data_IF_233267556547
#
_entry.id   IF_233267556547
#
_cell.length_a   1.000
_cell.length_b   1.000
_cell.length_c   1.000
_cell.angle_alpha   90.00
_cell.angle_beta   90.00
_cell.angle_gamma   90.00
#
_symmetry.space_group_name_H-M   'P 1'
#
loop_
_entity.id
_entity.type
_entity.pdbx_description
1 polymer ?
#
# COMPACT_ATOMS: atom_id res chain seq x y z
N UNK A 1 -28.05 -11.91 24.27
CA UNK A 1 -26.68 -12.83 24.14
C UNK A 1 -26.60 -13.49 23.14
N UNK A 2 -24.77 -12.98 22.97
CA UNK A 2 -23.90 -13.92 22.14
C UNK A 2 -24.77 -14.61 20.65
N UNK A 3 -24.25 -14.20 19.76
CA UNK A 3 -22.82 -14.51 19.53
C UNK A 3 -21.73 -13.47 18.41
N UNK A 4 -20.78 -13.21 19.17
CA UNK A 4 -19.62 -12.49 19.08
C UNK A 4 -18.86 -11.86 17.89
N UNK A 5 -18.39 -10.76 17.18
CA UNK A 5 -17.48 -10.74 16.15
C UNK A 5 -16.43 -11.57 16.23
N UNK A 6 -16.07 -13.16 16.50
CA UNK A 6 -15.39 -13.73 16.59
C UNK A 6 -15.76 -14.78 15.89
N UNK A 7 -16.99 -14.08 14.77
CA UNK A 7 -17.05 -15.18 13.85
C UNK A 7 -16.37 -15.53 13.00
N UNK A 8 -15.62 -16.65 13.36
CA UNK A 8 -14.49 -17.54 12.27
C UNK A 8 -12.98 -16.48 11.50
N UNK A 9 -12.56 -15.97 12.15
CA UNK A 9 -11.24 -15.70 12.10
C UNK A 9 -10.61 -16.91 11.73
N UNK A 10 -10.73 -17.89 12.25
CA UNK A 10 -9.96 -19.31 11.52
C UNK A 10 -10.50 -19.43 10.30
N UNK A 11 -11.79 -19.09 9.43
CA UNK A 11 -12.00 -18.99 8.49
C UNK A 11 -11.45 -17.92 7.12
N UNK A 12 -11.31 -16.86 8.12
CA UNK A 12 -10.77 -15.48 7.29
C UNK A 12 -9.13 -16.35 7.26
N UNK A 13 -8.34 -16.54 8.34
CA UNK A 13 -6.81 -17.00 8.11
C UNK A 13 -7.22 -18.26 7.15
N UNK A 14 -7.70 -18.81 6.97
CA UNK A 14 -7.72 -20.14 6.35
C UNK A 14 -7.79 -19.77 4.94
N UNK A 15 -8.08 -18.56 4.47
CA UNK A 15 -7.99 -17.83 2.87
C UNK A 15 -6.62 -17.30 2.86
N UNK A 16 -6.23 -17.18 3.38
CA UNK A 16 -4.48 -16.59 3.61
C UNK A 16 -4.26 -18.33 3.31
N UNK A 17 -3.14 -18.95 2.51
CA UNK A 17 -2.71 -20.40 2.52
C UNK A 17 -1.70 -20.06 4.06
N UNK A 18 -1.55 -21.38 4.36
CA UNK A 18 -1.06 -21.45 5.47
C UNK A 18 0.96 -21.21 5.16
N UNK A 19 0.67 -19.28 5.35
CA UNK A 19 1.82 -18.89 4.70
C UNK A 19 1.94 -17.95 5.81
N UNK A 20 3.23 -16.85 6.40
CA UNK A 20 3.66 -15.75 7.10
C UNK A 20 2.32 -14.85 7.41
N UNK A 21 1.88 -14.87 5.97
CA UNK A 21 1.08 -13.42 6.14
C UNK A 21 -0.45 -13.74 7.07
N UNK A 22 -0.26 -15.57 7.12
CA UNK A 22 -1.73 -15.82 8.11
C UNK A 22 -1.38 -15.67 9.39
N UNK A 23 0.10 -15.95 9.56
CA UNK A 23 0.71 -15.78 11.28
C UNK A 23 0.65 -14.25 11.69
N UNK A 24 1.26 -12.99 10.68
CA UNK A 24 0.77 -11.49 10.89
C UNK A 24 -0.62 -11.12 11.32
N UNK A 25 -1.55 -11.84 10.61
CA UNK A 25 -2.71 -11.56 10.67
C UNK A 25 -3.78 -11.64 12.17
N UNK A 26 -3.13 -13.29 12.19
CA UNK A 26 -3.50 -13.89 13.70
C UNK A 26 -2.84 -13.13 14.43
N UNK A 27 -1.40 -12.89 14.72
CA UNK A 27 -0.85 -12.46 15.85
C UNK A 27 -1.19 -10.65 15.80
N UNK A 28 -1.53 -10.02 15.11
CA UNK A 28 -2.39 -8.76 14.63
C UNK A 28 -3.82 -8.56 15.77
N UNK A 29 -4.53 -9.66 15.45
CA UNK A 29 -5.52 -9.87 15.93
C UNK A 29 -5.62 -10.17 17.05
N UNK A 30 -4.59 -10.83 17.88
CA UNK A 30 -4.18 -10.98 18.96
C UNK A 30 -3.72 -10.15 19.84
N UNK A 31 -3.47 -8.89 19.31
CA UNK A 31 -2.59 -7.62 20.00
C UNK A 31 -1.42 -8.36 20.53
N UNK A 32 -0.24 -8.97 19.81
CA UNK A 32 0.92 -9.58 20.00
C UNK A 32 1.76 -8.46 19.51
N UNK A 33 2.62 -7.93 20.19
CA UNK A 33 4.09 -7.36 20.09
C UNK A 33 4.31 -7.45 18.55
N UNK A 34 4.59 -6.75 17.82
CA UNK A 34 5.16 -7.19 16.34
C UNK A 34 5.81 -6.02 15.66
N UNK A 35 7.13 -6.12 14.53
CA UNK A 35 7.76 -4.98 14.46
C UNK A 35 7.70 -5.13 12.78
N UNK A 36 7.72 -4.30 12.21
CA UNK A 36 7.10 -4.10 10.61
C UNK A 36 8.48 -4.60 9.72
N UNK A 37 9.82 -4.27 10.32
CA UNK A 37 11.01 -4.58 9.99
C UNK A 37 11.13 -5.85 9.35
N UNK A 38 11.31 -6.35 10.82
CA UNK A 38 11.13 -8.16 10.84
C UNK A 38 9.94 -8.94 10.48
N UNK A 39 9.01 -8.08 10.10
CA UNK A 39 7.51 -8.82 9.79
C UNK A 39 8.00 -8.92 7.93
N UNK A 40 8.42 -7.70 7.64
CA UNK A 40 8.57 -7.26 6.15
C UNK A 40 9.76 -8.24 6.23
N UNK A 41 10.81 -8.77 6.75
CA UNK A 41 12.15 -9.34 6.49
C UNK A 41 11.65 -10.59 6.22
N UNK A 42 11.09 -11.54 7.55
CA UNK A 42 10.52 -12.49 7.40
C UNK A 42 9.65 -13.28 5.93
N UNK A 43 8.83 -11.67 5.40
CA UNK A 43 8.12 -12.45 4.45
C UNK A 43 8.86 -12.41 3.28
N UNK A 44 9.91 -11.58 3.00
CA UNK A 44 11.17 -11.47 1.77
C UNK A 44 11.98 -12.95 1.79
N UNK A 45 12.26 -13.44 3.20
CA UNK A 45 12.65 -14.95 3.03
C UNK A 45 12.08 -15.61 3.02
N UNK A 46 10.69 -16.14 3.42
CA UNK A 46 10.19 -17.34 3.67
C UNK A 46 9.38 -17.27 2.53
N UNK A 47 8.97 -15.82 1.60
CA UNK A 47 7.95 -16.37 0.88
C UNK A 47 8.56 -16.02 -1.04
N UNK A 48 8.39 -17.03 -1.43
CA UNK A 48 9.39 -16.72 -2.72
C UNK A 48 8.26 -15.99 -3.49
N UNK A 49 8.43 -14.42 -3.25
CA UNK A 49 7.84 -13.53 -4.43
C UNK A 49 9.27 -13.34 -5.63
N UNK A 50 8.33 -13.21 -6.57
CA UNK A 50 9.30 -12.50 -7.87
C UNK A 50 9.03 -11.05 -7.95
N UNK A 51 10.61 -10.58 -7.69
CA UNK A 51 11.03 -9.58 -7.37
C UNK A 51 11.75 -9.00 -8.62
N UNK A 52 10.88 -7.21 -9.43
CA UNK A 52 11.40 -7.10 -10.76
C UNK A 52 11.82 -5.49 -10.06
N UNK A 53 12.68 -4.85 -11.30
CA UNK A 53 12.88 -3.88 -10.99
C UNK A 53 13.43 -2.95 -9.90
N UNK A 54 13.75 -3.58 -8.94
CA UNK A 54 14.67 -3.12 -7.75
C UNK A 54 15.72 -2.28 -8.06
N UNK A 55 15.87 -2.32 -9.32
CA UNK A 55 17.43 -1.21 -9.83
C UNK A 55 17.05 0.14 -9.97
N UNK A 56 15.70 -0.32 -9.84
CA UNK A 56 15.05 1.48 -10.10
C UNK A 56 14.97 1.93 -8.66
N UNK A 57 14.86 1.60 -7.50
CA UNK A 57 15.30 1.89 -6.10
C UNK A 57 16.74 2.74 -5.99
N UNK A 58 18.04 2.13 -6.54
CA UNK A 58 19.30 2.87 -6.51
C UNK A 58 19.26 4.28 -6.80
N UNK A 59 18.80 4.88 -7.67
CA UNK A 59 18.50 6.16 -8.66
C UNK A 59 18.11 7.07 -7.42
N UNK A 60 17.42 6.97 -7.10
CA UNK A 60 16.07 7.69 -5.87
C UNK A 60 17.33 8.24 -4.67
N UNK A 61 19.06 7.99 -4.60
CA UNK A 61 19.30 8.69 -3.83
C UNK A 61 19.09 9.44 -2.75
N UNK A 62 19.00 11.20 -2.55
CA UNK A 62 18.37 10.91 -1.24
C UNK A 62 16.97 12.50 -1.49
N UNK A 63 16.60 11.88 -2.97
CA UNK A 63 15.31 12.69 -2.56
C UNK A 63 13.84 12.02 -2.93
N UNK A 64 12.82 12.94 -2.14
CA UNK A 64 11.56 12.26 -1.69
C UNK A 64 11.62 11.62 -2.72
N UNK A 65 10.72 10.43 -2.55
CA UNK A 65 10.20 9.10 -3.42
C UNK A 65 8.39 9.06 -3.00
N UNK A 66 7.51 8.89 -3.83
CA UNK A 66 6.40 9.01 -3.88
C UNK A 66 6.01 7.40 -4.76
N UNK A 67 5.59 6.45 -3.85
CA UNK A 67 5.03 4.81 -4.24
C UNK A 67 3.80 5.17 -4.49
N UNK A 68 3.12 4.54 -5.55
CA UNK A 68 2.01 4.39 -6.08
C UNK A 68 1.53 2.69 -6.69
N UNK A 69 0.94 1.70 -5.85
CA UNK A 69 0.99 0.17 -6.39
C UNK A 69 -0.51 0.32 -6.49
N UNK A 70 -0.85 -0.77 -7.27
CA UNK A 70 -2.18 -1.67 -7.64
C UNK A 70 -2.77 -1.76 -5.90
N UNK A 71 -4.33 -2.28 -6.11
CA UNK A 71 -4.76 -2.84 -4.95
C UNK A 71 -5.25 -4.77 -5.95
N UNK A 72 -4.41 -5.19 -5.61
CA UNK A 72 -4.73 -7.01 -6.14
C UNK A 72 -5.52 -7.35 -4.75
N UNK A 73 -5.99 -9.48 -5.19
CA UNK A 73 -6.54 -9.58 -4.12
C UNK A 73 -5.78 -9.76 -2.71
N UNK A 74 -6.55 -9.37 -1.80
CA UNK A 74 -6.31 -9.17 -0.48
C UNK A 74 -4.84 -10.10 0.13
N UNK A 75 -4.89 -11.99 -0.20
CA UNK A 75 -3.95 -12.16 0.09
C UNK A 75 -2.25 -11.69 -0.48
N UNK A 76 -2.58 -11.36 -1.41
CA UNK A 76 -1.33 -11.32 -2.36
C UNK A 76 -0.82 -9.77 -1.94
N UNK A 77 -1.84 -8.76 -2.21
CA UNK A 77 -1.31 -7.23 -1.23
C UNK A 77 -0.64 -7.37 -0.35
N UNK A 78 -1.07 -8.17 1.19
CA UNK A 78 0.01 -8.02 2.14
C UNK A 78 1.42 -9.05 2.33
N UNK A 79 1.29 -9.63 1.34
CA UNK A 79 2.52 -10.20 1.06
C UNK A 79 3.37 -9.68 0.14
N UNK A 80 3.02 -8.56 -0.42
CA UNK A 80 3.29 -7.77 -1.93
C UNK A 80 4.08 -6.61 -1.04
N UNK A 81 2.83 -6.03 -0.09
CA UNK A 81 3.39 -4.33 0.24
C UNK A 81 4.20 -4.95 1.55
N UNK A 82 4.47 -6.04 2.18
CA UNK A 82 5.70 -6.51 3.31
C UNK A 82 6.70 -6.64 2.58
N UNK A 83 6.79 -6.82 1.66
CA UNK A 83 8.20 -7.26 0.37
C UNK A 83 8.44 -5.74 0.21
N UNK A 84 7.80 -5.03 -0.62
CA UNK A 84 7.85 -3.62 -0.75
C UNK A 84 8.67 -3.05 0.36
N UNK A 85 7.99 -2.88 1.71
CA UNK A 85 8.87 -2.23 2.34
C UNK A 85 9.79 -2.69 3.37
N UNK A 86 10.23 -4.27 3.00
CA UNK A 86 11.37 -4.78 3.37
C UNK A 86 12.52 -4.51 2.92
N UNK A 87 11.94 -4.15 1.17
CA UNK A 87 12.84 -3.67 0.34
C UNK A 87 13.27 -2.05 0.35
N UNK A 88 12.36 -1.45 0.71
CA UNK A 88 12.49 0.03 0.99
C UNK A 88 13.40 0.23 2.28
N UNK A 89 13.69 -0.81 3.39
CA UNK A 89 13.98 -0.02 4.75
C UNK A 89 15.33 -0.92 4.58
N UNK A 90 15.88 -1.50 2.85
CA UNK A 90 16.77 -1.84 3.15
C UNK A 90 18.07 -0.99 2.74
N UNK A 91 18.87 -0.44 3.94
CA UNK A 91 19.88 0.86 3.95
C UNK A 91 20.36 0.61 2.11
N UNK A 92 21.33 -0.09 1.92
CA UNK A 92 22.07 -0.65 0.30
C UNK A 92 21.20 -0.55 -0.97
N UNK A 93 19.63 -0.15 -0.55
CA UNK A 93 19.01 -0.11 -1.82
C UNK A 93 18.03 1.47 -1.82
N UNK A 94 17.77 1.58 -1.12
CA UNK A 94 16.88 3.12 -0.33
C UNK A 94 17.68 4.26 0.29
N UNK A 95 18.46 4.00 0.82
CA UNK A 95 19.13 4.84 1.91
C UNK A 95 18.34 4.86 2.85
N UNK A 96 19.46 4.83 4.39
CA UNK A 96 18.11 5.01 5.27
C UNK A 96 17.51 6.26 5.23
N UNK A 97 15.90 6.29 4.93
CA UNK A 97 15.15 7.10 5.16
C UNK A 97 13.44 6.33 5.81
N UNK A 98 12.92 7.40 6.29
CA UNK A 98 11.52 7.50 6.37
C UNK A 98 10.18 7.04 5.79
N UNK A 99 9.82 5.95 5.70
CA UNK A 99 8.95 5.67 4.90
C UNK A 99 7.20 5.85 5.77
N UNK A 100 6.42 6.42 4.77
CA UNK A 100 4.92 6.63 5.06
C UNK A 100 4.39 4.98 4.40
N UNK A 101 3.49 4.55 5.04
CA UNK A 101 2.42 3.97 4.29
C UNK A 101 1.37 4.54 4.58
N UNK A 102 0.61 4.65 3.41
CA UNK A 102 -0.78 5.48 3.91
C UNK A 102 -1.71 4.63 3.32
N UNK A 103 -2.78 3.65 4.25
CA UNK A 103 -3.76 3.17 4.06
C UNK A 103 -5.19 3.29 4.07
N UNK A 104 -6.00 2.70 3.58
CA UNK A 104 -7.20 3.23 3.78
C UNK A 104 -7.56 2.83 5.45
N UNK A 105 -8.80 3.69 5.99
CA UNK A 105 -8.94 3.64 7.42
C UNK A 105 -10.35 2.51 7.36
N UNK A 106 -11.29 2.49 6.61
CA UNK A 106 -12.09 1.58 6.54
C UNK A 106 -11.87 0.97 4.83
N UNK A 107 -12.66 -0.13 4.65
CA UNK A 107 -13.23 -0.82 3.49
C UNK A 107 -14.22 -0.04 3.13
N UNK A 108 -14.73 0.50 2.04
CA UNK A 108 -16.46 0.27 1.59
C UNK A 108 -17.12 -1.13 1.80
N UNK A 109 -17.16 -2.11 3.03
CA UNK A 109 -17.78 -2.88 2.26
C UNK A 109 -19.31 -2.22 2.62
N UNK A 110 -20.32 -3.75 1.38
CA UNK A 110 -21.75 -3.19 1.24
C UNK A 110 -22.22 -4.10 2.31
N UNK A 111 -22.53 -3.03 3.48
CA UNK A 111 -23.14 -3.76 5.05
C UNK A 111 -22.81 -4.45 6.18
N UNK A 112 -21.84 -5.11 5.73
CA UNK A 112 -21.13 -6.52 6.37
C UNK A 112 -19.61 -6.23 6.17
N UNK A 113 -18.50 -5.32 6.40
CA UNK A 113 -17.55 -5.89 6.31
C UNK A 113 -17.13 -6.77 7.23
N UNK A 114 -16.58 -7.98 7.05
CA UNK A 114 -16.25 -8.88 7.96
C UNK A 114 -14.49 -8.62 7.98
N UNK A 115 -14.41 -9.24 9.47
CA UNK A 115 -13.00 -9.11 9.60
C UNK A 115 -11.87 -9.79 8.22
N UNK A 116 -10.67 -9.24 7.91
CA UNK A 116 -9.79 -8.13 8.71
C UNK A 116 -10.17 -6.80 8.59
N UNK A 117 -10.95 -6.83 7.81
CA UNK A 117 -11.27 -5.16 7.14
C UNK A 117 -12.12 -4.27 7.46
N UNK A 118 -12.25 -4.35 9.05
CA UNK A 118 -12.79 -3.15 9.75
C UNK A 118 -12.02 -2.21 10.51
N UNK A 119 -12.26 -1.17 10.35
CA UNK A 119 -12.04 -0.21 10.80
C UNK A 119 -11.09 -0.18 12.56
N UNK A 120 -11.76 -1.09 13.22
CA UNK A 120 -10.98 -1.59 14.32
C UNK A 120 -9.73 -1.90 14.00
N UNK A 121 -9.69 -3.24 13.50
CA UNK A 121 -8.43 -3.88 12.60
C UNK A 121 -7.63 -2.74 12.05
N UNK A 122 -8.11 -2.15 11.26
CA UNK A 122 -6.88 -1.22 10.58
C UNK A 122 -5.99 -0.04 11.71
N UNK A 123 -7.48 0.27 12.47
CA UNK A 123 -6.77 0.58 13.84
C UNK A 123 -5.99 0.31 14.68
N UNK A 124 -5.64 -0.81 14.91
CA UNK A 124 -4.93 -2.14 15.97
C UNK A 124 -3.28 -1.95 15.30
N UNK A 125 -3.59 -2.62 13.43
CA UNK A 125 -2.68 -2.79 12.73
C UNK A 125 -1.69 -1.64 12.64
N UNK A 126 -1.95 -0.48 12.48
CA UNK A 126 -1.70 0.68 12.52
C UNK A 126 -0.60 1.27 13.56
N UNK A 127 -1.50 0.38 14.82
CA UNK A 127 -1.12 1.07 16.38
C UNK A 127 0.13 0.03 16.43
N UNK A 128 -0.13 -1.37 16.82
CA UNK A 128 0.54 -2.18 16.56
C UNK A 128 2.28 -1.90 16.24
N UNK A 129 2.07 -1.87 14.98
CA UNK A 129 3.73 -1.53 14.00
C UNK A 129 4.17 -0.08 13.79
N UNK A 130 2.92 1.03 14.36
CA UNK A 130 3.53 2.04 14.87
C UNK A 130 3.89 2.55 16.36
N UNK A 131 3.70 1.51 17.49
CA UNK A 131 4.18 1.71 19.13
C UNK A 131 6.03 1.10 18.91
N UNK A 132 6.19 0.14 18.24
CA UNK A 132 7.18 -0.80 18.38
C UNK A 132 8.05 -0.54 18.01
N UNK A 133 8.82 0.43 16.81
CA UNK A 133 9.27 0.77 15.87
C UNK A 133 10.33 1.53 15.73
N UNK A 134 11.76 2.18 15.51
CA UNK A 134 12.81 3.02 15.28
C UNK A 134 11.61 3.84 14.25
N UNK A 135 11.77 5.01 14.06
CA UNK A 135 11.47 6.26 14.05
C UNK A 135 11.17 6.36 12.22
N UNK A 136 11.72 5.45 11.64
CA UNK A 136 11.87 4.66 9.98
C UNK A 136 10.30 4.64 9.32
N UNK A 137 9.60 3.97 9.99
CA UNK A 137 8.11 3.17 9.31
C UNK A 137 7.62 3.44 10.04
N UNK A 138 6.19 4.45 9.18
CA UNK A 138 4.98 4.28 9.63
C UNK A 138 3.69 4.46 9.16
N UNK A 139 2.61 3.44 9.67
CA UNK A 139 1.23 3.66 9.18
C UNK A 139 0.44 4.82 9.52
N UNK A 140 -0.56 5.42 8.18
CA UNK A 140 -1.05 6.62 8.36
C UNK A 140 -2.42 5.85 7.84
N UNK A 141 -3.36 6.01 8.39
CA UNK A 141 -5.09 5.64 8.15
C UNK A 141 -5.53 6.88 7.69
N UNK A 142 -5.92 6.74 6.15
CA UNK A 142 -6.54 7.46 5.60
C UNK A 142 -8.31 7.37 5.68
N UNK A 143 -9.45 8.33 6.46
CA UNK A 143 -10.71 8.15 6.40
C UNK A 143 -11.05 8.16 4.44
N UNK A 144 -11.64 7.24 4.02
CA UNK A 144 -12.85 7.44 2.95
C UNK A 144 -14.12 7.09 2.82
N UNK A 145 -14.77 7.21 3.45
CA UNK A 145 -16.16 7.60 4.11
C UNK A 145 -16.38 9.20 4.71
N UNK A 146 -17.29 9.39 3.41
CA UNK A 146 -17.66 10.31 3.67
C UNK A 146 -18.70 11.24 5.01
N UNK A 147 -19.12 9.76 5.15
CA UNK A 147 -20.04 10.05 6.46
C UNK A 147 -19.24 10.22 7.73
N UNK A 148 -18.18 10.18 7.82
CA UNK A 148 -17.35 10.06 9.12
C UNK A 148 -17.58 11.68 9.68
N UNK A 149 -17.56 11.49 10.95
CA UNK A 149 -17.61 13.37 11.53
C UNK A 149 -15.79 14.07 11.48
N UNK A 150 -15.26 12.96 11.09
CA UNK A 150 -13.70 13.08 11.12
C UNK A 150 -12.92 13.06 9.58
N UNK A 151 -13.91 12.90 8.71
CA UNK A 151 -12.97 12.71 7.46
C UNK A 151 -12.72 13.59 7.11
N UNK A 152 -13.07 14.80 7.07
CA UNK A 152 -12.19 16.31 6.47
C UNK A 152 -11.22 16.76 7.41
N UNK A 153 -11.10 16.71 8.67
CA UNK A 153 -9.86 16.74 9.47
C UNK A 153 -8.95 15.77 9.13
N UNK A 154 -9.21 14.53 9.02
CA UNK A 154 -8.31 13.11 8.83
C UNK A 154 -7.77 13.69 7.91
N UNK A 155 -8.32 13.79 6.54
CA UNK A 155 -8.14 13.60 5.74
C UNK A 155 -7.03 14.85 5.14
N UNK A 156 -6.83 15.99 5.94
CA UNK A 156 -6.42 16.81 6.16
C UNK A 156 -4.75 16.91 6.91
N UNK A 157 -4.96 16.25 7.61
CA UNK A 157 -4.00 15.46 8.87
C UNK A 157 -2.95 14.50 7.88
N UNK A 158 -3.59 13.81 7.39
CA UNK A 158 -2.86 12.92 6.61
C UNK A 158 -2.44 13.80 5.14
N UNK A 159 -2.94 14.29 4.33
CA UNK A 159 -2.36 15.25 3.79
C UNK A 159 -1.39 16.02 4.04
N UNK A 160 -0.94 16.54 4.91
CA UNK A 160 0.29 16.99 5.65
C UNK A 160 1.09 16.33 6.31
N UNK A 161 1.12 15.04 6.81
CA UNK A 161 2.05 14.62 7.05
C UNK A 161 2.75 14.00 6.10
N UNK A 162 1.80 13.51 4.65
CA UNK A 162 2.66 13.46 3.30
C UNK A 162 3.34 14.30 2.82
N UNK A 163 2.87 15.87 3.01
CA UNK A 163 3.45 16.62 2.73
C UNK A 163 4.97 16.74 3.63
N UNK A 164 4.72 16.84 4.62
CA UNK A 164 5.87 17.11 5.62
C UNK A 164 6.81 16.04 5.46
N UNK A 165 6.62 14.42 4.83
CA UNK A 165 7.35 13.74 5.05
C UNK A 165 8.07 13.63 3.13
N UNK A 166 7.59 14.17 2.59
CA UNK A 166 8.16 14.29 0.92
C UNK A 166 9.00 15.83 1.72
N UNK A 167 8.91 16.14 2.32
CA UNK A 167 9.80 17.36 1.81
C UNK A 167 11.12 17.60 2.95
N UNK A 168 10.83 16.18 3.76
CA UNK A 168 12.52 15.57 4.01
C UNK A 168 13.44 14.87 3.68
N UNK A 169 12.41 14.64 2.58
CA UNK A 169 13.61 13.54 1.67
C UNK A 169 13.23 11.72 2.23
N UNK A 170 11.84 11.96 2.94
CA UNK A 170 11.63 10.42 2.86
C UNK A 170 10.66 10.14 1.97
N UNK A 171 10.55 8.31 2.31
CA UNK A 171 9.40 7.52 1.04
C UNK A 171 7.87 7.74 1.26
N UNK A 172 7.02 8.22 1.15
CA UNK A 172 5.19 7.90 0.65
C UNK A 172 4.90 6.57 0.36
N UNK A 173 4.55 5.98 0.05
CA UNK A 173 3.58 4.83 -0.15
C UNK A 173 2.26 5.08 0.32
N UNK A 174 1.45 4.88 -0.99
CA UNK A 174 -0.26 4.60 -1.44
C UNK A 174 -0.20 3.56 -2.38
N UNK A 175 -1.41 2.91 -1.77
CA UNK A 175 -2.11 2.02 -2.92
C UNK A 175 -3.40 3.20 -3.77
N UNK A 176 -2.80 2.66 -4.83
CA UNK A 176 -3.50 3.85 -5.63
C UNK A 176 -5.37 3.00 -5.62
N UNK A 177 -5.83 4.03 -6.31
CA UNK A 177 -7.43 4.23 -5.51
C UNK A 177 -8.10 3.32 -7.01
N UNK A 178 -8.32 2.24 -7.08
CA UNK A 178 -9.38 1.32 -8.17
C UNK A 178 -9.31 0.21 -8.14
N UNK A 179 -9.89 -0.55 -9.00
CA UNK A 179 -9.54 -1.83 -9.61
C UNK A 179 -8.91 -1.76 -10.23
N UNK A 180 -7.45 -2.21 -10.40
CA UNK A 180 -6.43 -1.67 -11.74
C UNK A 180 -6.35 -2.63 -12.52
N UNK A 181 -7.09 -4.17 -12.57
CA UNK A 181 -6.97 -5.34 -12.88
C UNK A 181 -7.83 -5.43 -14.86
N UNK A 182 -8.30 -6.04 -14.92
CA UNK A 182 -8.59 -6.14 -16.37
C UNK A 182 -9.80 -5.36 -16.81
N UNK A 183 -10.83 -4.68 -15.70
CA UNK A 183 -11.30 -4.15 -16.22
C UNK A 183 -11.10 -2.67 -15.49
N UNK A 184 -9.87 -2.07 -16.52
CA UNK A 184 -9.47 -0.81 -16.45
C UNK A 184 -11.24 0.32 -17.32
N UNK A 185 -11.68 -0.40 -18.14
CA UNK A 185 -13.39 0.17 -18.75
C UNK A 185 -14.34 0.39 -17.49
N UNK A 186 -14.04 -0.29 -16.93
CA UNK A 186 -14.71 -0.38 -15.78
C UNK A 186 -14.80 0.09 -14.45
N UNK A 187 -13.30 1.22 -14.30
CA UNK A 187 -13.21 1.72 -13.69
C UNK A 187 -14.19 2.65 -12.99
N UNK A 188 -15.44 2.56 -11.85
CA UNK A 188 -15.99 3.08 -11.39
C UNK A 188 -16.06 4.61 -11.79
N UNK A 189 -16.71 5.49 -12.49
CA UNK A 189 -16.82 7.05 -13.06
C UNK A 189 -16.50 7.30 -11.68
N UNK A 190 -15.57 8.48 -11.18
CA UNK A 190 -15.81 8.95 -9.96
C UNK A 190 -15.70 8.61 -8.72
N UNK A 191 -14.36 8.18 -8.04
CA UNK A 191 -14.08 8.50 -6.96
C UNK A 191 -13.62 9.65 -6.99
N UNK A 192 -13.55 10.66 -6.17
CA UNK A 192 -12.67 12.04 -5.52
C UNK A 192 -11.74 11.84 -5.00
N UNK A 193 -11.18 10.31 -4.62
CA UNK A 193 -10.34 9.66 -4.26
C UNK A 193 -9.19 10.13 -5.52
N UNK A 194 -9.40 9.63 -6.92
CA UNK A 194 -7.63 9.36 -8.07
C UNK A 194 -7.35 10.65 -8.11
N UNK A 195 -8.19 11.45 -7.39
CA UNK A 195 -7.48 13.01 -8.04
C UNK A 195 -5.72 13.57 -6.83
N UNK A 196 -6.33 12.27 -5.45
CA UNK A 196 -5.33 12.44 -4.15
C UNK A 196 -4.07 12.14 -4.72
N UNK A 197 -3.96 11.16 -5.73
CA UNK A 197 -2.60 10.28 -5.68
C UNK A 197 -1.92 10.92 -7.07
N UNK A 198 -2.70 11.88 -7.87
CA UNK A 198 -2.32 12.68 -9.10
C UNK A 198 -1.53 14.30 -8.36
N UNK A 199 -2.27 14.86 -7.38
CA UNK A 199 -2.04 15.82 -6.74
C UNK A 199 -0.42 15.71 -6.12
N UNK A 200 -0.50 14.41 -5.13
CA UNK A 200 0.65 14.23 -4.64
C UNK A 200 1.45 13.71 -5.78
N UNK A 201 1.44 13.39 -6.39
CA UNK A 201 2.77 12.72 -7.75
C UNK A 201 2.99 13.89 -8.16
N UNK A 202 2.25 15.15 -8.42
CA UNK A 202 2.44 16.57 -8.93
C UNK A 202 3.53 17.47 -8.12
N UNK A 203 3.12 17.66 -6.91
CA UNK A 203 3.30 17.74 -5.47
C UNK A 203 4.93 17.33 -5.62
N UNK A 204 5.07 15.76 -5.57
CA UNK A 204 6.37 15.25 -5.20
C UNK A 204 7.67 15.68 -6.10
N UNK A 205 7.54 16.09 -7.62
CA UNK A 205 7.94 15.92 -8.68
C UNK A 205 8.25 17.79 -8.60
N UNK A 206 7.23 18.62 -8.57
CA UNK A 206 7.44 20.46 -8.86
C UNK A 206 7.61 20.66 -7.30
N UNK A 207 7.28 20.33 -6.33
CA UNK A 207 7.60 21.30 -4.98
C UNK A 207 8.57 20.54 -4.63
N UNK A 208 8.85 19.40 -3.95
CA UNK A 208 10.18 18.70 -3.56
C UNK A 208 11.11 17.93 -4.61
N UNK A 209 11.46 17.90 -5.58
CA UNK A 209 11.97 17.37 -6.41
C UNK A 209 12.56 16.09 -6.59
N UNK A 210 11.51 15.82 -5.91
CA UNK A 210 11.25 13.98 -5.75
C UNK A 210 11.04 13.04 -6.77
N UNK A 211 11.04 11.65 -7.11
CA UNK A 211 10.42 10.70 -7.94
C UNK A 211 9.31 10.30 -7.84
N UNK A 212 8.50 9.86 -8.45
CA UNK A 212 7.07 8.99 -8.44
C UNK A 212 7.25 7.57 -8.91
N UNK A 213 7.64 6.66 -8.06
CA UNK A 213 7.25 4.77 -8.63
C UNK A 213 6.70 4.58 -8.32
N UNK A 214 5.75 4.12 -9.96
CA UNK A 214 4.89 2.85 -10.00
C UNK A 214 5.10 1.72 -9.34
N UNK A 215 4.13 0.79 -8.83
CA UNK A 215 4.54 -0.65 -8.26
C UNK A 215 3.69 -1.41 -8.93
N UNK A 216 3.81 -2.27 -9.65
CA UNK A 216 2.74 -3.68 -9.77
C UNK A 216 3.04 -5.15 -9.18
N UNK A 217 1.59 -5.23 -8.16
CA UNK A 217 1.20 -6.10 -7.19
C UNK A 217 0.65 -7.10 -7.97
N UNK A 218 0.82 -8.16 -8.12
CA UNK A 218 -0.37 -9.75 -8.76
C UNK A 218 0.50 -10.84 -8.27
N UNK A 219 -0.65 -11.57 -8.87
CA UNK A 219 -0.41 -13.17 -8.78
C UNK A 219 0.21 -13.91 -10.14
N UNK A 220 1.35 -14.23 -10.77
CA UNK A 220 1.19 -14.70 -11.70
C UNK A 220 0.94 -16.28 -11.89
N UNK A 221 1.14 -16.46 -13.06
CA UNK A 221 -0.05 -17.91 -13.92
C UNK A 221 0.32 -18.91 -12.82
N UNK A 222 1.78 -19.24 -12.14
CA UNK A 222 1.81 -20.61 -11.46
C UNK A 222 1.22 -20.24 -10.11
N UNK A 223 0.17 -19.07 -9.84
CA UNK A 223 0.16 -18.60 -8.53
C UNK A 223 1.21 -18.37 -7.91
N UNK A 224 2.30 -17.41 -8.04
CA UNK A 224 3.17 -17.10 -6.95
C UNK A 224 3.25 -15.54 -7.17
N UNK A 225 3.18 -15.30 -6.26
CA UNK A 225 3.38 -12.93 -5.44
C UNK A 225 4.50 -12.57 -6.56
N UNK A 226 3.93 -11.81 -7.13
CA UNK A 226 4.52 -10.71 -8.02
C UNK A 226 4.55 -9.31 -7.94
N UNK A 227 5.68 -8.79 -7.79
CA UNK A 227 6.17 -7.42 -7.62
C UNK A 227 7.27 -6.54 -8.37
N UNK A 228 6.70 -5.78 -8.77
CA UNK A 228 7.30 -5.09 -10.12
C UNK A 228 7.43 -3.61 -10.02
N UNK A 229 9.05 -3.08 -9.75
CA UNK A 229 8.95 -1.38 -9.42
C UNK A 229 9.44 -0.86 -10.57
N UNK A 230 8.87 -0.15 -10.94
CA UNK A 230 8.37 0.46 -12.28
C UNK A 230 9.90 1.30 -12.23
N UNK A 231 10.19 2.26 -13.26
CA UNK A 231 11.07 3.27 -13.58
C UNK A 231 10.31 4.46 -13.18
N UNK A 232 11.21 6.02 -12.71
CA UNK A 232 10.77 6.64 -11.93
C UNK A 232 9.77 7.48 -13.04
N UNK A 233 8.71 7.85 -12.96
CA UNK A 233 7.25 8.59 -13.45
C UNK A 233 7.82 9.58 -13.34
N UNK A 234 7.67 10.66 -14.36
CA UNK A 234 7.52 12.14 -14.45
C UNK A 234 6.42 12.57 -15.02
N UNK A 235 5.22 13.20 -14.07
CA UNK A 235 4.10 13.46 -14.63
C UNK A 235 4.38 14.48 -15.94
N UNK A 236 3.65 14.47 -17.07
CA UNK A 236 3.61 15.40 -18.30
C UNK A 236 2.45 16.40 -18.09
N UNK A 237 1.26 16.23 -16.82
CA UNK A 237 0.61 16.84 -17.26
C UNK A 237 0.50 17.88 -15.57
N UNK A 238 -0.35 19.17 -15.72
CA UNK A 238 -0.50 19.19 -14.44
C UNK A 238 -2.01 19.39 -13.87
N UNK A 239 -2.60 18.79 -14.78
CA UNK A 239 -3.64 17.93 -14.36
C UNK A 239 -3.62 16.65 -13.39
N UNK A 240 -4.12 16.77 -12.15
CA UNK A 240 -4.44 15.89 -11.61
C UNK A 240 -5.13 14.16 -12.06
N UNK A 241 -5.80 14.51 -12.82
CA UNK A 241 -6.93 13.03 -13.11
C UNK A 241 -5.41 12.49 -14.11
N UNK A 242 -4.93 13.65 -15.14
CA UNK A 242 -4.13 12.96 -16.01
C UNK A 242 -3.33 12.17 -15.98
N UNK A 243 -2.16 12.63 -14.47
CA UNK A 243 -1.39 12.10 -14.04
C UNK A 243 -1.88 10.64 -13.44
N UNK A 244 -3.01 11.16 -12.64
CA UNK A 244 -3.52 9.61 -12.05
C UNK A 244 -3.52 8.48 -13.01
N UNK A 245 -3.87 8.79 -14.44
CA UNK A 245 -4.15 7.69 -15.44
C UNK A 245 -2.68 7.73 -15.87
N UNK A 246 -1.77 8.61 -16.15
CA UNK A 246 -0.55 7.68 -16.41
C UNK A 246 -0.02 7.01 -15.52
N UNK A 247 -0.05 7.13 -14.23
CA UNK A 247 -0.05 6.42 -13.40
C UNK A 247 -0.32 5.13 -12.99
N UNK A 248 -1.41 4.90 -13.72
CA UNK A 248 -2.33 3.88 -14.03
C UNK A 248 -2.15 3.00 -15.16
N UNK A 249 -2.00 3.38 -16.35
CA UNK A 249 -1.13 3.11 -17.47
C UNK A 249 0.14 2.28 -17.34
N UNK A 250 1.08 3.13 -16.56
CA UNK A 250 1.95 2.42 -15.77
C UNK A 250 2.33 1.56 -15.15
N UNK A 251 1.49 1.20 -14.13
CA UNK A 251 1.15 0.21 -13.31
C UNK A 251 0.95 -1.13 -14.19
N UNK A 252 -0.22 -1.08 -15.12
CA UNK A 252 -0.82 -1.81 -15.75
C UNK A 252 -0.08 -2.32 -17.17
N UNK A 253 0.99 -1.67 -17.53
CA UNK A 253 2.00 -1.79 -18.41
C UNK A 253 2.89 -2.77 -17.68
N UNK A 254 3.18 -2.89 -16.43
CA UNK A 254 3.99 -3.83 -15.17
C UNK A 254 2.95 -4.91 -15.30
N UNK A 255 2.06 -5.05 -15.03
CA UNK A 255 1.63 -6.58 -14.58
C UNK A 255 1.40 -7.52 -15.83
N UNK A 256 1.59 -8.56 -15.44
CA UNK A 256 1.93 -9.86 -16.17
C UNK A 256 0.58 -10.23 -17.25
N UNK A 257 1.14 -10.23 -18.48
CA UNK A 257 -0.18 -10.55 -19.42
C UNK A 257 -0.62 -11.63 -19.09
N UNK A 258 -0.54 -12.22 -18.38
CA UNK A 258 -1.59 -13.42 -18.13
C UNK A 258 -2.02 -13.26 -16.39
N UNK A 259 -2.85 -13.27 -15.61
CA UNK A 259 -3.24 -12.99 -14.39
C UNK A 259 -4.01 -14.34 -13.64
N UNK A 260 -3.47 -14.45 -12.96
CA UNK A 260 -4.45 -15.97 -12.20
C UNK A 260 -5.95 -15.16 -11.43
N UNK A 261 -7.16 -15.14 -12.47
CA UNK A 261 -8.23 -14.66 -11.75
C UNK A 261 -9.24 -15.42 -11.06
N UNK A 262 -9.09 -15.11 -9.33
CA UNK A 262 -9.87 -16.22 -8.54
C UNK A 262 -10.96 -15.13 -7.70
#
# INVERSE_FOLDING_TARGET
>A
MGLRPELDISRTISRFPPKLAGEIIYSLYMGNKRDLYEDSNRIRMKNKIQIFGQENLNHIGNTSVFIVFNHPVTPVLVEGIFTLLAILSDDDIAGRKDITLIAAGEIPSKKNAYFPWSISFMKKLAYIYNINDDETTRILLVPNNKLRPDYREGRKKVNSAIRSQLARGGIVALAGEGDWGENINQTKKDSDLRHGAGQIAIDTVETFGGKVLPVAIAVSLNGMPYLQIGEPLIPRSSDKKDVSLQIAESIKAMLPKEMVVR
#
